data_IF_362970022480
#
_entry.id   IF_362970022480
#
_cell.length_a   1.000
_cell.length_b   1.000
_cell.length_c   1.000
_cell.angle_alpha   90.00
_cell.angle_beta   90.00
_cell.angle_gamma   90.00
#
_symmetry.space_group_name_H-M   'P 1'
#
loop_
_entity.id
_entity.type
_entity.pdbx_description
1 polymer ?
#
# COMPACT_ATOMS: atom_id res chain seq x y z
N UNK A 1 -13.46 -3.88 2.55
CA UNK A 1 -12.45 -4.90 1.36
C UNK A 1 -11.73 -5.58 2.54
N UNK A 2 -12.24 -6.88 1.87
CA UNK A 2 -11.20 -7.89 2.61
C UNK A 2 -9.76 -8.11 2.79
N UNK A 3 -9.22 -8.36 4.34
CA UNK A 3 -7.89 -8.31 4.12
C UNK A 3 -7.05 -8.94 3.15
N UNK A 4 -7.36 -9.86 2.78
CA UNK A 4 -6.50 -11.11 2.18
C UNK A 4 -6.23 -10.38 0.24
N UNK A 5 -7.70 -9.47 0.14
CA UNK A 5 -7.82 -9.03 -0.92
C UNK A 5 -6.70 -7.12 -1.05
N UNK A 6 -6.61 -7.08 0.06
CA UNK A 6 -5.50 -5.91 0.41
C UNK A 6 -3.94 -6.42 0.00
N UNK A 7 -3.79 -7.49 0.59
CA UNK A 7 -2.82 -8.10 0.67
C UNK A 7 -2.29 -8.63 -0.55
N UNK A 8 -3.11 -9.14 -1.44
CA UNK A 8 -3.24 -9.80 -2.58
C UNK A 8 -3.01 -8.49 -3.91
N UNK A 9 -3.65 -7.17 -3.45
CA UNK A 9 -3.33 -6.26 -4.35
C UNK A 9 -2.04 -5.14 -4.22
N UNK A 10 -1.77 -5.52 -2.87
CA UNK A 10 -0.13 -5.26 -2.51
C UNK A 10 0.73 -6.24 -3.16
N UNK A 11 0.54 -7.01 -2.62
CA UNK A 11 2.26 -7.88 -3.40
C UNK A 11 1.69 -7.65 -5.02
N UNK A 12 0.40 -7.68 -5.76
CA UNK A 12 0.71 -7.52 -7.48
C UNK A 12 1.21 -6.31 -7.38
N UNK A 13 0.92 -5.32 -7.30
CA UNK A 13 1.76 -3.75 -7.44
C UNK A 13 3.26 -3.85 -7.05
N UNK A 14 3.72 -4.49 -5.87
CA UNK A 14 4.83 -4.83 -5.70
C UNK A 14 5.41 -5.72 -6.63
N UNK A 15 4.86 -6.78 -6.92
CA UNK A 15 5.13 -7.54 -7.99
C UNK A 15 5.59 -7.46 -9.73
N UNK A 16 4.96 -6.15 -9.87
CA UNK A 16 4.59 -5.81 -11.61
C UNK A 16 5.12 -4.27 -11.56
N UNK A 17 5.78 -3.85 -10.26
CA UNK A 17 6.11 -2.31 -10.35
C UNK A 17 5.10 -1.30 -10.58
N UNK A 18 3.90 -1.69 -10.13
CA UNK A 18 2.37 -0.83 -10.37
C UNK A 18 2.45 0.34 -9.24
N UNK A 19 1.54 1.34 -9.59
CA UNK A 19 1.41 1.66 -8.49
C UNK A 19 -0.48 1.21 -7.32
N UNK A 20 -0.01 0.97 -6.36
CA UNK A 20 -1.31 1.11 -5.51
C UNK A 20 -1.89 1.92 -5.16
N UNK A 21 -3.24 1.92 -5.42
CA UNK A 21 -4.11 3.49 -5.34
C UNK A 21 -5.20 3.19 -4.10
N UNK A 22 -5.21 3.63 -3.30
CA UNK A 22 -6.13 3.96 -2.08
C UNK A 22 -7.13 5.34 -2.56
N UNK A 23 -8.49 5.19 -3.06
CA UNK A 23 -9.31 5.88 -3.53
C UNK A 23 -10.45 6.10 -1.93
N UNK A 24 -9.89 7.12 -1.20
CA UNK A 24 -10.82 7.43 -0.26
C UNK A 24 -11.84 8.44 -0.15
N UNK A 25 -12.30 8.89 -1.67
CA UNK A 25 -13.03 10.06 -1.95
C UNK A 25 -13.38 10.76 -0.82
N UNK A 26 -14.84 11.25 -0.01
CA UNK A 26 -14.90 12.38 0.43
C UNK A 26 -14.32 12.03 1.66
N UNK A 27 -14.37 11.19 2.33
CA UNK A 27 -14.35 10.39 3.65
C UNK A 27 -12.54 10.73 4.31
N UNK A 28 -12.64 10.97 5.04
CA UNK A 28 -11.12 11.25 6.05
C UNK A 28 -10.87 9.76 6.61
N UNK A 29 -10.92 8.61 5.46
CA UNK A 29 -10.09 7.17 6.30
C UNK A 29 -9.51 7.01 6.31
N UNK A 30 -7.91 7.74 6.87
CA UNK A 30 -6.53 7.49 6.72
C UNK A 30 -6.03 6.61 7.18
N UNK A 31 -7.16 6.82 8.61
CA UNK A 31 -6.68 6.12 9.82
C UNK A 31 -7.35 4.39 9.70
N UNK A 32 -8.14 4.53 9.41
CA UNK A 32 -8.67 2.90 9.32
C UNK A 32 -8.18 2.44 8.25
N UNK A 33 -7.59 2.73 7.19
CA UNK A 33 -7.24 2.45 6.15
C UNK A 33 -5.78 1.44 6.60
N UNK A 34 -4.87 2.57 7.47
CA UNK A 34 -4.14 2.06 8.12
C UNK A 34 -3.97 1.11 8.87
N UNK A 35 -4.94 1.03 9.77
CA UNK A 35 -5.01 0.06 10.80
C UNK A 35 -5.55 -1.30 9.83
N UNK A 36 -6.20 -1.37 8.18
CA UNK A 36 -6.30 -2.44 8.06
C UNK A 36 -5.29 -2.84 7.30
N UNK A 37 -4.17 -1.73 6.95
CA UNK A 37 -2.84 -2.94 6.38
C UNK A 37 -2.30 -3.05 7.51
N UNK A 38 -1.76 -2.39 8.95
CA UNK A 38 -1.41 -3.25 10.15
C UNK A 38 -2.14 -4.72 9.99
N UNK A 39 -3.64 -4.94 10.06
CA UNK A 39 -4.27 -6.19 10.20
C UNK A 39 -3.72 -7.67 9.34
N UNK A 40 -3.17 -7.28 8.23
CA UNK A 40 -1.83 -8.24 7.16
C UNK A 40 -1.29 -8.00 7.91
N UNK A 41 -0.05 -6.95 8.36
CA UNK A 41 1.03 -7.13 8.95
C UNK A 41 1.34 -5.68 9.68
N UNK A 42 1.36 -6.41 11.45
CA UNK A 42 2.01 -5.25 11.87
C UNK A 42 3.14 -4.38 11.72
N UNK A 43 2.77 -2.73 11.52
CA UNK A 43 3.39 -1.89 11.33
C UNK A 43 3.50 -1.60 9.66
N UNK A 44 2.87 -2.56 8.98
CA UNK A 44 2.35 -2.81 6.68
C UNK A 44 2.52 -1.12 6.19
N UNK A 45 1.56 -0.30 6.86
CA UNK A 45 1.55 0.78 6.50
C UNK A 45 2.93 1.56 6.23
N UNK A 46 3.84 1.91 7.99
CA UNK A 46 4.91 2.54 7.99
C UNK A 46 5.59 2.09 6.66
N UNK A 47 5.79 0.86 6.52
CA UNK A 47 7.25 0.67 5.87
C UNK A 47 6.62 0.47 4.42
N UNK A 48 5.41 0.94 4.00
CA UNK A 48 5.04 1.12 2.79
C UNK A 48 5.35 2.62 2.56
N UNK A 49 5.22 3.46 3.48
CA UNK A 49 5.08 4.95 3.30
C UNK A 49 6.98 5.69 3.93
N UNK A 50 7.56 4.76 4.19
CA UNK A 50 8.92 5.05 4.56
C UNK A 50 10.07 4.12 3.32
N UNK A 51 9.06 3.63 2.33
CA UNK A 51 9.67 2.90 1.23
C UNK A 51 10.14 1.80 1.00
N UNK A 52 10.55 1.28 2.96
CA UNK A 52 11.21 -0.47 3.23
C UNK A 52 10.54 -1.73 2.67
N UNK A 53 9.51 -1.32 2.28
CA UNK A 53 8.20 -2.65 1.68
C UNK A 53 9.31 -2.94 0.23
N UNK A 54 10.12 -2.11 -0.68
CA UNK A 54 10.16 -2.80 -1.62
C UNK A 54 11.87 -3.64 -1.41
N UNK A 55 12.05 -4.04 0.08
CA UNK A 55 13.26 -5.14 0.02
C UNK A 55 12.44 -6.24 0.06
N UNK A 56 13.35 -7.24 -0.68
CA UNK A 56 13.16 -8.61 -0.47
C UNK A 56 12.64 -9.11 0.92
N UNK A 57 13.01 -8.53 2.09
CA UNK A 57 12.79 -8.89 3.70
C UNK A 57 11.85 -8.54 3.75
N UNK A 58 11.24 -7.43 3.42
CA UNK A 58 10.15 -6.89 3.76
C UNK A 58 9.11 -7.66 2.71
N UNK A 59 8.99 -7.36 1.53
CA UNK A 59 7.85 -7.89 0.90
C UNK A 59 7.70 -9.44 1.11
N UNK A 60 8.46 -10.21 1.33
CA UNK A 60 8.70 -11.42 1.67
C UNK A 60 7.54 -12.08 2.70
N UNK A 61 7.47 -10.92 3.38
CA UNK A 61 7.26 -11.43 4.78
C UNK A 61 5.22 -11.04 4.02
N UNK A 62 4.92 -10.66 3.48
CA UNK A 62 3.66 -10.89 3.22
C UNK A 62 3.12 -12.15 2.45
N UNK A 63 4.28 -12.92 1.32
CA UNK A 63 4.11 -14.37 0.54
C UNK A 63 3.61 -15.24 1.97
N UNK A 64 2.19 -16.32 1.46
CA UNK A 64 2.43 -17.36 1.99
C UNK A 64 2.25 -18.47 1.15
N UNK A 65 2.49 -19.18 1.65
CA UNK A 65 2.86 -20.55 0.85
C UNK A 65 1.21 -21.58 0.12
N UNK A 66 0.09 -20.40 0.36
CA UNK A 66 -1.10 -20.68 -0.79
C UNK A 66 -0.82 -19.83 -1.63
N UNK A 67 -0.19 -19.01 -2.04
CA UNK A 67 0.10 -18.07 -2.90
C UNK A 67 0.28 -18.41 -4.24
N UNK A 68 -0.02 -17.95 -5.50
CA UNK A 68 0.43 -18.68 -6.71
C UNK A 68 1.73 -18.71 -6.58
N UNK A 69 2.58 -19.54 -7.72
CA UNK A 69 3.95 -19.62 -7.98
C UNK A 69 4.58 -18.33 -8.87
N UNK A 70 3.80 -17.50 -9.09
CA UNK A 70 4.51 -15.97 -9.61
C UNK A 70 4.41 -15.11 -8.79
N UNK A 71 3.68 -15.12 -7.50
CA UNK A 71 4.46 -14.55 -6.10
C UNK A 71 5.77 -15.13 -5.49
N UNK A 72 6.79 -15.87 -6.59
CA UNK A 72 7.85 -16.43 -6.03
C UNK A 72 8.84 -15.05 -5.34
N UNK A 73 9.37 -15.03 -4.38
CA UNK A 73 10.29 -13.72 -3.96
C UNK A 73 11.37 -12.86 -5.07
N UNK A 74 11.51 -14.03 -5.55
CA UNK A 74 12.65 -13.79 -6.59
C UNK A 74 12.11 -12.97 -8.00
N UNK A 75 10.69 -13.39 -7.99
CA UNK A 75 10.34 -12.52 -8.83
C UNK A 75 9.65 -11.34 -9.36
N UNK A 76 9.59 -10.40 -8.14
CA UNK A 76 9.40 -9.41 -8.11
C UNK A 76 10.13 -8.10 -8.35
N UNK A 77 9.34 -7.27 -9.27
CA UNK A 77 9.88 -5.76 -9.88
C UNK A 77 9.44 -5.01 -9.04
N UNK A 78 10.27 -4.31 -8.30
CA UNK A 78 9.53 -3.30 -7.61
C UNK A 78 10.27 -1.99 -8.08
N UNK A 79 10.49 -1.76 -8.93
CA UNK A 79 10.78 -0.43 -9.70
C UNK A 79 9.55 -0.11 -10.32
N UNK A 80 9.14 1.09 -10.05
CA UNK A 80 8.09 1.95 -10.42
C UNK A 80 6.95 1.47 -9.44
N UNK A 81 6.77 0.63 -8.32
CA UNK A 81 5.93 0.51 -7.16
C UNK A 81 6.07 1.99 -6.88
N UNK A 82 4.75 2.77 -6.50
CA UNK A 82 3.85 3.80 -6.30
C UNK A 82 2.63 3.51 -5.50
N UNK A 83 2.55 4.40 -4.29
CA UNK A 83 1.45 4.36 -3.29
C UNK A 83 0.57 5.80 -3.60
N UNK A 84 -0.11 5.72 -3.79
CA UNK A 84 -1.15 7.08 -4.31
C UNK A 84 -2.88 6.56 -3.47
N UNK A 85 -2.63 8.19 -2.66
CA UNK A 85 -3.92 8.20 -2.18
C UNK A 85 -4.87 9.19 -2.81
N UNK A 86 -5.94 8.98 -3.27
CA UNK A 86 -6.65 9.66 -4.13
C UNK A 86 -8.40 10.28 -3.00
N UNK A 87 -8.09 11.44 -2.95
CA UNK A 87 -9.03 11.81 -1.98
C UNK A 87 -9.87 13.08 -3.08
N UNK A 88 -11.50 13.43 -2.65
CA UNK A 88 -11.69 14.65 -3.34
C UNK A 88 -12.12 15.53 -1.85
N UNK A 89 -11.45 15.41 -1.13
CA UNK A 89 -12.03 16.30 0.36
C UNK A 89 -11.43 18.07 0.27
N UNK A 90 -11.93 18.81 0.49
CA UNK A 90 -11.90 19.89 0.24
C UNK A 90 -10.48 20.11 1.41
N UNK A 91 -10.39 19.85 2.30
CA UNK A 91 -9.77 20.25 3.71
C UNK A 91 -9.70 18.42 4.14
N UNK A 92 -8.25 17.62 3.57
CA UNK A 92 -7.70 16.39 3.70
C UNK A 92 -7.53 16.58 5.35
N UNK A 93 -7.20 15.64 6.64
CA UNK A 93 -6.41 15.64 7.46
C UNK A 93 -5.26 16.02 7.64
N UNK A 94 -5.10 16.49 8.68
CA UNK A 94 -3.06 16.64 9.01
C UNK A 94 -2.21 15.58 9.00
N UNK A 95 -2.65 14.59 9.27
CA UNK A 95 -2.13 13.07 9.94
C UNK A 95 -1.66 12.79 8.06
N UNK A 96 -2.49 12.87 7.13
CA UNK A 96 -2.68 12.54 5.47
C UNK A 96 -1.41 13.03 4.71
N UNK A 97 -1.74 14.43 5.21
CA UNK A 97 -1.16 15.71 4.35
C UNK A 97 0.14 15.61 5.16
N UNK A 98 0.44 15.47 5.83
CA UNK A 98 2.33 14.78 6.94
C UNK A 98 2.75 13.65 6.58
N UNK A 99 2.38 13.26 6.25
CA UNK A 99 2.70 11.32 6.37
C UNK A 99 2.88 10.75 4.56
N UNK A 100 2.07 12.38 3.58
CA UNK A 100 2.17 12.42 2.05
C UNK A 100 2.75 13.17 1.40
N UNK A 101 2.96 13.36 -0.15
CA UNK A 101 3.15 14.66 -0.64
C UNK A 101 1.68 14.77 -1.56
N UNK A 102 1.25 16.04 -0.79
CA UNK A 102 -0.08 16.28 -1.80
C UNK A 102 0.34 16.83 -3.04
N UNK A 103 -0.53 16.34 -4.07
CA UNK A 103 -0.36 17.01 -5.43
C UNK A 103 -2.00 17.68 -5.57
N UNK A 104 -2.24 18.78 -5.74
CA UNK A 104 -3.67 19.09 -6.17
C UNK A 104 -3.66 19.46 -7.50
N UNK A 105 -4.79 18.88 -8.32
CA UNK A 105 -4.80 18.35 -9.49
C UNK A 105 -6.57 18.96 -10.30
N UNK A 106 -6.24 20.57 -11.05
CA UNK A 106 -7.16 21.65 -11.29
C UNK A 106 -7.81 20.86 -12.00
#
# INVERSE_FOLDING_TARGET
>A
MEKESLRMALLGALRYGKALVLDIQETDMFDQCTRMFDEIQPGLMKTILNRSILSESEYSKLITDADLPEYDKFRFNTDGFAFVVLTSMTSPSKTLIEQTYPIIVE
#
